data_IF_359425152940
#
_entry.id   IF_359425152940
#
_cell.length_a   1.000
_cell.length_b   1.000
_cell.length_c   1.000
_cell.angle_alpha   90.00
_cell.angle_beta   90.00
_cell.angle_gamma   90.00
#
_symmetry.space_group_name_H-M   'P 1'
#
loop_
_entity.id
_entity.type
_entity.pdbx_description
1 polymer ?
#
# COMPACT_ATOMS: atom_id res chain seq x y z
N UNK A 1 -24.08 29.21 20.66
CA UNK A 1 -25.51 28.51 20.64
C UNK A 1 -24.99 26.98 20.68
N UNK A 2 -24.39 26.18 21.34
CA UNK A 2 -23.87 25.39 21.28
C UNK A 2 -25.35 24.37 21.69
N UNK A 3 -25.59 23.31 21.19
CA UNK A 3 -26.87 22.52 21.45
C UNK A 3 -26.42 21.29 20.77
N UNK A 4 -26.02 20.28 20.96
CA UNK A 4 -26.55 18.55 20.67
C UNK A 4 -25.66 17.95 19.60
N UNK A 5 -24.40 17.91 20.12
CA UNK A 5 -23.75 16.54 19.46
C UNK A 5 -24.03 15.44 20.87
N UNK A 6 -24.80 14.88 20.61
CA UNK A 6 -25.36 13.65 21.02
C UNK A 6 -26.01 12.50 19.91
N UNK A 7 -25.56 11.40 19.22
CA UNK A 7 -25.80 10.34 18.80
C UNK A 7 -25.57 10.57 17.30
N UNK A 8 -23.89 10.20 17.37
CA UNK A 8 -23.23 9.00 16.02
C UNK A 8 -23.18 7.45 16.61
N UNK A 9 -23.57 6.90 17.89
CA UNK A 9 -23.90 5.88 18.26
C UNK A 9 -24.96 5.20 18.05
N UNK A 10 -25.32 4.85 17.07
CA UNK A 10 -26.79 4.21 17.24
C UNK A 10 -26.80 2.46 17.63
N UNK A 11 -27.15 2.32 18.87
CA UNK A 11 -27.03 0.57 19.52
C UNK A 11 -28.26 0.51 18.60
N UNK A 12 -27.74 -0.90 17.22
CA UNK A 12 -28.98 -1.53 16.94
C UNK A 12 -27.69 -1.94 15.51
N UNK A 13 -27.27 -3.65 15.87
CA UNK A 13 -26.81 -4.65 15.42
C UNK A 13 -25.52 -5.03 15.98
N UNK A 14 -25.49 -5.85 16.98
CA UNK A 14 -24.71 -6.65 17.44
C UNK A 14 -24.90 -8.10 17.10
N UNK A 15 -26.10 -8.16 16.68
CA UNK A 15 -26.72 -9.69 16.30
C UNK A 15 -25.91 -9.88 14.49
N UNK A 16 -25.85 -9.09 13.76
CA UNK A 16 -26.03 -9.55 12.44
C UNK A 16 -24.40 -9.74 12.17
N UNK A 17 -23.54 -9.48 13.19
CA UNK A 17 -22.16 -9.82 12.78
C UNK A 17 -21.48 -10.87 13.21
N UNK A 18 -22.23 -11.98 13.85
CA UNK A 18 -21.57 -13.14 14.39
C UNK A 18 -21.78 -14.39 13.15
N UNK A 19 -22.22 -14.07 12.25
CA UNK A 19 -21.79 -15.35 11.03
C UNK A 19 -20.83 -14.42 9.74
N UNK A 20 -20.20 -13.81 9.89
CA UNK A 20 -19.74 -13.11 9.04
C UNK A 20 -18.23 -14.01 8.75
N UNK A 21 -18.01 -14.41 7.84
CA UNK A 21 -17.15 -15.22 7.26
C UNK A 21 -15.17 -14.51 7.44
N UNK A 22 -14.64 -15.07 8.05
CA UNK A 22 -13.26 -14.32 8.97
C UNK A 22 -12.51 -14.71 7.50
N UNK A 23 -11.58 -13.61 7.72
CA UNK A 23 -10.71 -13.51 6.34
C UNK A 23 -8.86 -13.60 7.48
N UNK A 24 -8.26 -14.61 6.70
CA UNK A 24 -7.11 -14.41 7.50
C UNK A 24 -5.84 -14.14 6.51
N UNK A 25 -4.50 -13.42 6.60
CA UNK A 25 -3.49 -13.84 5.75
C UNK A 25 -2.72 -14.71 5.96
N UNK A 26 -2.50 -15.96 4.85
CA UNK A 26 -1.91 -17.17 4.83
C UNK A 26 -0.47 -16.81 4.21
N UNK A 27 0.00 -16.16 3.32
CA UNK A 27 0.89 -15.74 2.32
C UNK A 27 1.28 -14.36 2.03
N UNK A 28 2.38 -14.00 1.86
CA UNK A 28 2.93 -12.66 1.43
C UNK A 28 4.09 -12.48 0.58
N UNK A 29 3.78 -11.49 -0.19
CA UNK A 29 5.21 -11.65 -1.20
C UNK A 29 5.51 -9.84 -1.57
N UNK A 30 6.34 -9.58 -1.43
CA UNK A 30 6.81 -8.26 -1.86
C UNK A 30 8.06 -7.89 -2.77
N UNK A 31 8.00 -7.05 -3.80
CA UNK A 31 9.21 -6.32 -4.01
C UNK A 31 9.43 -5.11 -3.76
N UNK A 32 10.32 -4.67 -3.10
CA UNK A 32 10.20 -3.09 -2.71
C UNK A 32 12.04 -2.29 -3.07
N UNK A 33 11.97 -1.25 -2.79
CA UNK A 33 13.13 -0.25 -2.66
C UNK A 33 14.11 -0.36 -1.74
N UNK A 34 13.27 -1.19 -0.83
CA UNK A 34 14.58 -1.73 0.58
C UNK A 34 14.39 -3.42 0.68
N UNK A 35 13.79 -4.01 -0.41
CA UNK A 35 13.98 -5.47 -0.36
C UNK A 35 13.21 -6.04 -1.77
N UNK A 36 13.70 -6.94 -2.11
CA UNK A 36 13.06 -7.48 -3.46
C UNK A 36 12.05 -9.05 -3.04
N UNK A 37 11.98 -9.22 -1.83
CA UNK A 37 11.48 -10.70 -0.93
C UNK A 37 10.73 -9.58 0.68
N UNK A 38 9.72 -10.39 1.03
CA UNK A 38 9.04 -10.34 2.08
C UNK A 38 10.23 -10.22 3.23
N UNK A 39 11.08 -11.25 3.37
CA UNK A 39 12.41 -11.34 4.27
C UNK A 39 13.16 -10.20 4.39
N UNK A 40 13.13 -9.68 3.31
CA UNK A 40 14.34 -8.72 2.83
C UNK A 40 13.84 -7.49 3.37
N UNK A 41 12.48 -6.99 2.47
CA UNK A 41 11.20 -6.02 3.08
C UNK A 41 11.61 -6.10 4.63
N UNK A 42 11.22 -6.89 5.46
CA UNK A 42 10.95 -6.89 6.98
C UNK A 42 12.75 -6.64 7.91
N UNK A 43 13.75 -7.13 7.31
CA UNK A 43 14.62 -7.24 7.34
C UNK A 43 15.50 -5.65 7.65
N UNK A 44 15.01 -5.30 6.36
CA UNK A 44 15.41 -3.36 6.02
C UNK A 44 14.42 -2.56 6.89
N UNK A 45 13.16 -3.03 7.18
CA UNK A 45 12.37 -2.13 7.83
C UNK A 45 12.71 -2.25 9.59
N UNK A 46 13.22 -3.21 10.09
CA UNK A 46 13.71 -3.50 11.05
C UNK A 46 14.90 -2.92 11.37
N UNK A 47 16.18 -2.78 10.54
CA UNK A 47 16.59 -2.09 10.45
C UNK A 47 16.81 0.09 10.52
N UNK A 48 15.90 0.06 10.15
CA UNK A 48 15.23 1.62 9.65
C UNK A 48 16.54 2.20 7.65
N UNK A 49 16.54 0.97 6.89
CA UNK A 49 17.16 1.35 6.30
C UNK A 49 16.56 1.69 5.42
N UNK A 50 17.20 3.20 4.28
CA UNK A 50 16.30 4.03 3.65
C UNK A 50 16.70 3.56 1.58
N UNK A 51 15.34 3.33 0.97
CA UNK A 51 15.75 2.73 0.05
C UNK A 51 15.76 3.86 -0.98
N UNK A 52 15.85 5.36 -0.53
CA UNK A 52 15.65 6.77 -1.05
C UNK A 52 17.33 6.76 -1.96
N UNK A 53 17.19 7.13 -3.13
CA UNK A 53 18.82 6.96 -3.68
C UNK A 53 18.59 8.54 -5.02
N UNK A 54 19.32 8.54 -5.76
CA UNK A 54 19.42 9.54 -6.63
C UNK A 54 18.75 8.14 -8.04
N UNK A 55 18.27 9.15 -8.81
CA UNK A 55 17.81 8.47 -10.00
C UNK A 55 18.96 8.05 -11.08
N UNK A 56 18.37 6.61 -11.48
CA UNK A 56 19.48 6.08 -12.02
C UNK A 56 18.71 5.07 -13.55
N UNK A 57 16.97 4.98 -13.54
CA UNK A 57 16.70 4.79 -14.57
C UNK A 57 16.72 5.79 -15.91
N UNK A 58 16.65 7.15 -16.09
CA UNK A 58 16.89 8.13 -16.24
C UNK A 58 17.84 8.83 -16.45
N UNK A 59 18.56 9.89 -17.14
CA UNK A 59 18.72 11.54 -16.95
C UNK A 59 18.16 11.81 -16.32
N UNK A 60 18.41 12.68 -14.87
CA UNK A 60 17.36 13.32 -14.00
C UNK A 60 18.50 14.72 -13.79
N UNK A 61 19.48 14.47 -14.40
CA UNK A 61 20.24 16.21 -14.67
C UNK A 61 19.25 17.29 -14.75
N UNK A 62 17.97 17.25 -15.61
CA UNK A 62 17.13 18.27 -15.96
C UNK A 62 16.07 18.34 -15.39
N UNK A 63 16.10 17.43 -14.37
CA UNK A 63 14.57 17.76 -13.55
C UNK A 63 15.04 18.26 -12.41
N UNK A 64 13.90 18.77 -11.83
CA UNK A 64 13.96 19.70 -10.49
C UNK A 64 14.43 18.38 -9.31
N UNK A 65 13.69 17.40 -9.40
CA UNK A 65 13.54 16.40 -8.65
C UNK A 65 14.23 15.14 -9.34
N UNK A 66 15.90 14.51 -8.33
CA UNK A 66 16.72 13.85 -9.08
C UNK A 66 16.82 12.69 -8.06
N UNK A 67 16.35 12.13 -7.15
CA UNK A 67 15.79 11.10 -6.31
C UNK A 67 14.19 10.37 -6.49
N UNK A 68 14.57 9.25 -6.14
CA UNK A 68 13.25 8.36 -5.97
C UNK A 68 13.78 6.81 -5.33
N UNK A 69 13.06 6.64 -4.76
CA UNK A 69 12.79 4.85 -3.79
C UNK A 69 12.77 4.27 -5.26
N UNK A 70 14.25 3.64 -6.04
CA UNK A 70 14.19 2.38 -7.25
C UNK A 70 14.08 1.25 -6.17
N UNK A 71 13.53 0.49 -7.11
CA UNK A 71 13.83 -1.24 -6.83
C UNK A 71 15.30 -1.39 -7.89
N UNK A 72 16.33 -1.80 -7.05
CA UNK A 72 17.70 -1.44 -8.04
C UNK A 72 17.66 -3.01 -8.32
N UNK A 73 18.49 -3.56 -9.67
CA UNK A 73 19.23 -4.77 -9.85
C UNK A 73 17.93 -5.66 -9.67
N UNK A 74 16.76 -5.24 -10.19
CA UNK A 74 15.64 -6.69 -10.25
C UNK A 74 15.61 -7.32 -11.72
N UNK A 75 15.26 -8.57 -11.28
CA UNK A 75 15.80 -9.66 -12.46
C UNK A 75 14.62 -10.33 -12.25
N UNK A 76 13.54 -10.32 -13.26
CA UNK A 76 12.50 -11.19 -13.34
C UNK A 76 12.63 -12.41 -13.20
N UNK A 77 13.66 -13.49 -13.77
CA UNK A 77 14.38 -14.84 -13.53
C UNK A 77 14.44 -14.95 -12.24
N UNK A 78 14.60 -14.72 -11.52
CA UNK A 78 15.05 -14.48 -10.14
C UNK A 78 13.59 -14.95 -9.42
N UNK A 79 12.57 -14.08 -9.61
CA UNK A 79 11.08 -14.25 -9.16
C UNK A 79 10.97 -14.72 -9.67
N UNK A 80 10.89 -16.08 -10.72
CA UNK A 80 10.50 -17.20 -11.57
C UNK A 80 9.53 -16.81 -12.62
N UNK A 81 9.94 -15.67 -13.26
CA UNK A 81 9.25 -14.83 -14.58
C UNK A 81 9.85 -15.51 -15.65
N UNK A 82 9.36 -16.13 -16.66
CA UNK A 82 10.30 -16.73 -17.96
C UNK A 82 10.94 -15.38 -18.33
N UNK A 83 11.97 -15.40 -19.03
CA UNK A 83 12.76 -13.96 -19.46
C UNK A 83 12.05 -13.32 -20.88
N UNK A 84 10.97 -14.74 -21.68
CA UNK A 84 10.59 -14.54 -22.50
C UNK A 84 9.11 -13.51 -22.64
N UNK A 85 8.77 -14.08 -21.22
CA UNK A 85 7.06 -13.62 -20.89
C UNK A 85 7.36 -12.43 -20.24
N UNK A 86 8.60 -12.09 -19.28
CA UNK A 86 8.84 -10.49 -18.97
C UNK A 86 9.33 -9.44 -19.91
N UNK A 87 9.81 -9.68 -21.14
CA UNK A 87 9.77 -9.03 -21.92
C UNK A 87 8.51 -8.22 -22.82
N UNK A 88 7.84 -9.09 -22.30
CA UNK A 88 5.85 -8.46 -23.06
C UNK A 88 5.15 -7.58 -21.87
N UNK A 89 5.90 -7.80 -20.54
CA UNK A 89 5.37 -7.02 -19.24
C UNK A 89 5.90 -6.34 -18.84
N UNK A 90 5.15 -4.48 -18.58
CA UNK A 90 5.81 -3.43 -17.98
C UNK A 90 6.18 -3.77 -16.91
N UNK A 91 7.23 -3.38 -16.08
CA UNK A 91 7.64 -3.09 -15.04
C UNK A 91 6.83 -3.26 -14.20
N UNK A 92 5.97 -2.71 -13.81
CA UNK A 92 5.21 -2.73 -12.85
C UNK A 92 4.02 -3.79 -12.76
N UNK A 93 3.69 -4.17 -13.61
CA UNK A 93 3.28 -6.14 -13.96
C UNK A 93 4.20 -6.86 -13.64
N UNK A 94 5.76 -6.82 -13.92
CA UNK A 94 6.73 -7.91 -13.40
C UNK A 94 6.71 -7.78 -12.35
N UNK A 95 6.96 -6.31 -11.48
CA UNK A 95 6.52 -6.77 -9.82
C UNK A 95 5.75 -7.24 -9.36
N UNK A 96 4.35 -7.47 -9.88
CA UNK A 96 2.76 -7.71 -9.27
C UNK A 96 3.53 -9.54 -9.63
N UNK A 97 3.36 -10.13 -11.12
CA UNK A 97 4.08 -11.22 -10.85
C UNK A 97 4.64 -11.44 -9.96
N UNK A 98 6.02 -11.14 -9.72
CA UNK A 98 7.04 -11.66 -9.08
C UNK A 98 6.85 -11.85 -7.19
N UNK A 99 5.93 -10.31 -6.87
CA UNK A 99 5.25 -10.60 -5.69
C UNK A 99 4.42 -11.49 -5.29
N UNK A 100 3.35 -12.35 -6.45
CA UNK A 100 2.35 -13.38 -6.50
C UNK A 100 2.63 -14.62 -6.63
N UNK A 101 4.31 -14.38 -7.37
CA UNK A 101 4.55 -16.04 -7.20
C UNK A 101 5.57 -16.53 -5.44
N UNK A 102 5.91 -15.28 -4.76
CA UNK A 102 6.85 -15.08 -3.52
C UNK A 102 5.07 -15.82 -2.92
N UNK A 103 4.23 -14.54 -2.54
CA UNK A 103 3.00 -14.64 -1.85
C UNK A 103 2.07 -16.51 -2.08
N UNK A 104 1.90 -16.84 -3.28
CA UNK A 104 1.62 -18.28 -3.22
C UNK A 104 2.57 -19.78 -2.52
N UNK A 105 3.59 -19.26 -2.86
CA UNK A 105 5.02 -20.10 -2.38
C UNK A 105 5.04 -19.64 -1.01
N UNK A 106 4.41 -19.01 -0.68
CA UNK A 106 4.77 -18.75 1.21
C UNK A 106 3.52 -19.07 1.42
N UNK A 107 2.21 -19.09 0.69
CA UNK A 107 0.99 -19.95 1.59
C UNK A 107 0.95 -21.43 1.13
N UNK A 108 1.68 -21.73 0.50
CA UNK A 108 1.90 -23.07 0.02
C UNK A 108 0.41 -23.61 -0.44
N UNK A 109 0.36 -23.01 -1.58
CA UNK A 109 -1.08 -22.72 -2.63
C UNK A 109 -0.50 -23.80 -3.74
N UNK A 110 -1.25 -24.67 -4.35
CA UNK A 110 -1.21 -25.71 -5.14
C UNK A 110 -1.70 -24.94 -6.50
N UNK A 111 -0.99 -25.48 -7.90
CA UNK A 111 -1.77 -25.02 -9.00
C UNK A 111 -3.54 -25.56 -9.10
N UNK A 112 -3.46 -26.41 -8.69
CA UNK A 112 -5.19 -27.22 -8.80
C UNK A 112 -5.94 -26.13 -7.64
N UNK A 113 -5.12 -25.55 -6.43
CA UNK A 113 -6.22 -24.83 -5.91
C UNK A 113 -6.47 -23.14 -6.35
N UNK A 114 -5.33 -23.08 -7.15
CA UNK A 114 -5.48 -21.18 -7.63
C UNK A 114 -6.17 -21.94 -8.89
N UNK A 115 -6.42 -23.11 -9.66
CA UNK A 115 -7.03 -22.69 -10.64
C UNK A 115 -8.72 -23.18 -10.51
N UNK A 116 -9.02 -23.28 -9.11
CA UNK A 116 -10.57 -22.96 -8.13
C UNK A 116 -11.13 -22.00 -8.82
N UNK A 117 -12.32 -22.16 -9.38
CA UNK A 117 -13.26 -21.05 -9.43
C UNK A 117 -13.83 -19.82 -8.31
N UNK A 118 -13.22 -20.69 -6.75
CA UNK A 118 -13.37 -19.69 -5.30
C UNK A 118 -12.24 -19.27 -5.42
N UNK A 119 -10.76 -19.02 -6.17
CA UNK A 119 -10.02 -18.28 -6.80
C UNK A 119 -9.41 -17.19 -7.25
N UNK A 120 -9.15 -16.14 -6.62
CA UNK A 120 -9.62 -14.70 -7.43
C UNK A 120 -7.91 -13.84 -7.03
N UNK A 121 -8.42 -12.95 -7.81
CA UNK A 121 -7.01 -11.81 -7.61
C UNK A 121 -8.06 -10.60 -8.10
N UNK A 122 -7.43 -9.88 -6.76
CA UNK A 122 -7.63 -7.64 -7.04
C UNK A 122 -6.48 -7.18 -6.74
N UNK A 123 -6.34 -6.35 -7.91
CA UNK A 123 -4.54 -5.56 -7.24
C UNK A 123 -5.06 -3.91 -7.52
N UNK A 124 -4.46 -3.37 -6.93
CA UNK A 124 -4.54 -1.62 -6.90
C UNK A 124 -2.99 -1.10 -8.04
N UNK A 125 -3.65 -0.38 -8.94
CA UNK A 125 -2.48 0.39 -9.46
C UNK A 125 -3.22 1.83 -9.87
N UNK A 126 -1.93 3.22 -9.69
CA UNK A 126 -2.41 3.93 -9.88
C UNK A 126 -1.81 4.56 -11.07
N UNK A 127 -1.17 4.65 -11.54
CA UNK A 127 -0.57 4.86 -12.80
C UNK A 127 -0.17 4.40 -14.26
N UNK A 128 -0.28 2.92 -14.04
CA UNK A 128 -0.21 1.69 -14.92
C UNK A 128 0.94 2.18 -15.98
N UNK A 129 1.32 1.65 -17.02
CA UNK A 129 2.57 1.06 -17.51
C UNK A 129 3.41 3.26 -17.90
N UNK A 130 2.96 4.06 -17.19
CA UNK A 130 3.91 5.27 -17.77
C UNK A 130 5.39 4.79 -18.35
N UNK A 131 6.24 3.99 -17.60
CA UNK A 131 6.82 3.59 -18.48
C UNK A 131 7.26 3.32 -19.57
N UNK A 132 6.43 2.73 -19.99
CA UNK A 132 5.93 2.16 -21.49
C UNK A 132 5.44 2.95 -22.52
N UNK A 133 4.40 4.17 -21.37
CA UNK A 133 3.72 5.26 -22.68
C UNK A 133 5.08 6.40 -23.10
N UNK A 134 5.87 6.44 -21.91
CA UNK A 134 7.36 7.47 -22.23
C UNK A 134 7.40 6.96 -23.24
N UNK A 135 8.25 5.78 -23.27
CA UNK A 135 9.50 5.05 -23.92
C UNK A 135 8.77 5.18 -25.41
N UNK A 136 7.62 4.43 -25.24
CA UNK A 136 6.85 3.87 -26.65
C UNK A 136 6.49 5.08 -27.86
N UNK A 137 5.91 6.30 -26.34
CA UNK A 137 5.65 7.64 -27.57
C UNK A 137 7.08 8.59 -28.11
N UNK A 138 7.67 8.21 -27.19
CA UNK A 138 9.31 8.78 -28.02
C UNK A 138 9.64 8.09 -28.86
N UNK A 139 9.67 6.85 -29.16
CA UNK A 139 9.85 5.95 -30.49
C UNK A 139 9.37 6.27 -31.16
N UNK A 140 8.15 6.76 -31.15
CA UNK A 140 6.81 6.84 -32.30
C UNK A 140 6.86 8.35 -32.42
N UNK A 141 7.29 9.09 -31.96
CA UNK A 141 8.07 10.78 -32.55
C UNK A 141 9.19 10.42 -33.33
N UNK A 142 10.19 10.01 -32.67
CA UNK A 142 11.73 9.76 -33.45
C UNK A 142 11.31 8.78 -34.76
N UNK A 143 10.53 8.04 -35.18
CA UNK A 143 10.80 7.10 -36.06
C UNK A 143 9.49 7.98 -36.95
N UNK A 144 9.27 9.15 -36.51
CA UNK A 144 8.49 9.65 -38.26
C UNK A 144 7.06 9.19 -37.87
N UNK A 145 6.64 8.76 -36.58
CA UNK A 145 5.08 8.17 -36.36
C UNK A 145 4.67 7.18 -37.25
N UNK A 146 5.36 6.00 -38.15
CA UNK A 146 5.25 5.53 -38.80
C UNK A 146 4.57 3.92 -38.14
N UNK A 147 5.40 3.73 -36.53
CA UNK A 147 4.51 2.40 -36.59
C UNK A 147 5.25 2.67 -34.79
N UNK A 148 4.09 1.85 -33.81
CA UNK A 148 4.02 1.81 -32.81
C UNK A 148 4.10 0.22 -32.32
N UNK A 149 4.58 0.25 -31.26
CA UNK A 149 4.78 -1.78 -30.88
C UNK A 149 3.28 -2.05 -30.48
N UNK A 150 2.97 -3.65 -31.38
CA UNK A 150 1.54 -4.56 -31.14
C UNK A 150 1.27 -4.67 -29.76
N UNK A 151 2.55 -4.36 -28.55
CA UNK A 151 2.24 -4.47 -27.36
C UNK A 151 2.21 -3.28 -26.18
N UNK A 152 2.43 -1.94 -26.90
CA UNK A 152 2.84 -0.94 -26.35
C UNK A 152 0.94 -0.68 -25.55
N UNK A 153 -0.39 -1.28 -26.25
CA UNK A 153 -1.13 -1.00 -25.43
C UNK A 153 -1.75 -2.35 -24.16
N UNK A 154 -1.02 -3.63 -24.41
CA UNK A 154 -0.97 -4.52 -23.21
C UNK A 154 -0.51 -4.24 -22.52
N UNK A 155 0.86 -3.35 -22.26
CA UNK A 155 1.74 -3.23 -21.63
C UNK A 155 1.44 -2.30 -20.85
N UNK A 156 0.72 -0.97 -21.29
CA UNK A 156 0.44 0.25 -20.64
C UNK A 156 -0.82 -0.03 -19.93
N UNK A 157 -2.03 -0.70 -20.18
CA UNK A 157 -3.23 -0.73 -19.23
C UNK A 157 -3.05 -1.20 -18.28
N UNK A 158 -3.81 -0.60 -17.08
CA UNK A 158 -3.70 -1.08 -15.58
C UNK A 158 -3.95 -2.51 -15.09
N UNK A 159 -5.23 -3.24 -16.36
CA UNK A 159 -5.64 -4.25 -15.74
C UNK A 159 -4.61 -5.39 -16.28
N UNK A 160 -3.71 -5.33 -16.65
CA UNK A 160 -2.32 -6.18 -17.28
C UNK A 160 -1.90 -6.59 -16.11
N UNK A 161 -1.46 -6.33 -15.28
CA UNK A 161 -0.87 -6.24 -14.01
C UNK A 161 -1.62 -7.88 -13.80
N UNK A 162 -3.28 -7.72 -13.03
CA UNK A 162 -3.96 -8.66 -12.85
C UNK A 162 -4.30 -9.61 -13.96
N UNK A 163 -4.32 -9.80 -15.02
CA UNK A 163 -4.46 -10.70 -16.10
C UNK A 163 -3.27 -11.49 -16.13
N UNK A 164 -1.83 -10.78 -15.88
CA UNK A 164 -0.52 -11.33 -16.26
C UNK A 164 -0.85 -12.38 -15.07
N UNK A 165 -1.03 -11.83 -14.06
CA UNK A 165 -0.92 -13.02 -12.51
C UNK A 165 -1.87 -14.41 -12.63
N UNK A 166 -2.99 -13.71 -13.34
CA UNK A 166 -3.87 -14.53 -13.66
C UNK A 166 -3.65 -15.80 -14.69
N UNK A 167 -3.07 -15.71 -15.48
CA UNK A 167 -2.28 -16.24 -16.80
C UNK A 167 -1.42 -16.94 -16.36
N UNK A 168 -0.22 -16.34 -15.42
CA UNK A 168 1.02 -17.00 -15.21
C UNK A 168 0.72 -18.15 -14.11
N UNK A 169 -0.20 -18.18 -12.98
CA UNK A 169 -1.09 -18.92 -11.86
C UNK A 169 -2.11 -19.31 -12.37
N UNK A 170 -2.78 -19.40 -13.48
CA UNK A 170 -3.72 -20.44 -13.96
C UNK A 170 -4.79 -20.08 -13.13
N UNK A 171 -5.00 -18.58 -12.63
CA UNK A 171 -6.13 -18.57 -12.06
C UNK A 171 -7.31 -18.15 -12.85
N UNK A 172 -8.38 -18.99 -12.95
CA UNK A 172 -9.75 -18.42 -14.15
C UNK A 172 -11.28 -17.79 -13.31
N UNK A 173 -11.09 -17.66 -11.54
CA UNK A 173 -12.03 -17.04 -10.76
C UNK A 173 -11.93 -15.57 -10.90
N UNK A 174 -12.39 -14.66 -9.96
CA UNK A 174 -11.77 -13.43 -10.34
C UNK A 174 -11.14 -12.41 -10.32
N UNK A 175 -10.95 -11.35 -11.49
CA UNK A 175 -9.82 -10.74 -11.48
C UNK A 175 -9.92 -9.76 -11.91
N UNK A 176 -9.91 -8.26 -10.83
CA UNK A 176 -10.25 -6.84 -10.43
C UNK A 176 -9.00 -5.81 -10.72
N UNK A 177 -8.91 -5.04 -11.37
CA UNK A 177 -7.97 -4.07 -11.22
C UNK A 177 -9.17 -2.55 -9.98
N UNK A 178 -8.37 -2.35 -8.81
CA UNK A 178 -8.72 -1.03 -8.48
C UNK A 178 -7.43 -0.23 -8.92
N UNK A 179 -8.22 1.00 -9.20
CA UNK A 179 -7.70 2.46 -9.46
C UNK A 179 -8.23 4.16 -8.48
N UNK A 180 -7.67 4.24 -7.32
CA UNK A 180 -8.23 5.26 -6.15
C UNK A 180 -7.01 6.06 -5.62
N UNK A 181 -5.96 5.98 -7.25
CA UNK A 181 -4.62 6.65 -6.86
C UNK A 181 -3.65 5.97 -5.76
N UNK A 182 -3.31 6.65 -4.93
CA UNK A 182 -2.57 6.00 -3.77
C UNK A 182 -3.47 5.05 -2.87
N UNK A 183 -4.81 5.11 -2.73
CA UNK A 183 -5.62 4.15 -1.78
C UNK A 183 -6.01 2.42 -2.64
N UNK A 184 -5.07 3.06 -4.20
CA UNK A 184 -5.65 1.50 -4.77
C UNK A 184 -5.06 0.40 -4.20
N UNK A 185 -4.14 0.16 -3.68
CA UNK A 185 -3.82 -1.10 -2.84
C UNK A 185 -4.39 -1.40 -1.81
N UNK A 186 -4.64 -0.87 -0.74
CA UNK A 186 -5.56 -0.54 0.46
C UNK A 186 -7.13 -0.92 -0.46
N UNK A 187 -7.60 -0.23 -1.35
CA UNK A 187 -8.84 -0.35 -1.42
C UNK A 187 -9.31 -2.23 -2.55
N UNK A 188 -7.80 -2.49 -2.81
CA UNK A 188 -7.70 -3.74 -3.59
C UNK A 188 -8.04 -4.57 -2.18
N UNK A 189 -7.55 -4.72 -1.39
CA UNK A 189 -7.58 -5.22 0.10
C UNK A 189 -8.79 -5.19 0.51
N UNK A 190 -9.18 -4.40 0.60
CA UNK A 190 -11.12 -3.63 1.24
C UNK A 190 -11.94 -4.73 0.29
N UNK A 191 -11.49 -4.83 -1.32
CA UNK A 191 -12.59 -5.57 -2.27
C UNK A 191 -11.96 -6.99 -2.00
N UNK A 192 -11.11 -7.36 -2.01
CA UNK A 192 -10.86 -9.06 -1.55
C UNK A 192 -11.45 -9.26 -0.30
N UNK A 193 -11.45 -8.86 0.59
CA UNK A 193 -12.16 -8.70 1.80
C UNK A 193 -13.89 -9.22 2.07
N UNK A 194 -14.71 -8.18 0.74
CA UNK A 194 -15.72 -8.32 0.57
C UNK A 194 -16.32 -9.29 0.20
N UNK A 195 -15.31 -9.71 -1.06
CA UNK A 195 -15.37 -10.59 -1.62
C UNK A 195 -15.74 -12.58 -0.85
N UNK A 196 -14.41 -11.93 -0.25
CA UNK A 196 -14.03 -13.62 0.42
C UNK A 196 -15.28 -13.62 1.57
N UNK A 197 -16.05 -12.37 2.07
CA UNK A 197 -17.14 -12.07 3.27
C UNK A 197 -18.19 -12.46 2.35
N UNK A 198 -18.19 -12.31 1.03
CA UNK A 198 -19.81 -12.34 0.45
C UNK A 198 -20.04 -13.93 -0.15
N UNK A 199 -18.62 -14.86 -0.31
CA UNK A 199 -18.65 -16.37 -0.33
C UNK A 199 -18.89 -16.24 -1.99
N UNK A 200 -18.48 -14.62 -2.70
CA UNK A 200 -18.23 -15.21 -3.71
C UNK A 200 -16.84 -16.16 -4.40
N UNK A 201 -16.10 -15.86 -3.65
CA UNK A 201 -14.42 -16.44 -3.17
C UNK A 201 -14.42 -17.08 -2.18
N UNK A 202 -13.09 -18.10 -1.69
CA UNK A 202 -12.49 -18.75 -0.60
C UNK A 202 -11.18 -17.87 -0.70
N UNK A 203 -10.29 -17.78 -1.86
CA UNK A 203 -9.24 -17.59 -2.07
C UNK A 203 -8.75 -16.25 -2.41
N UNK A 204 -8.13 -14.98 -1.93
CA UNK A 204 -8.00 -14.03 -3.20
C UNK A 204 -6.30 -13.50 -3.04
N UNK A 205 -5.99 -13.10 -3.67
CA UNK A 205 -4.45 -12.88 -3.99
C UNK A 205 -4.71 -10.96 -4.12
N UNK A 206 -4.85 -10.62 -2.81
CA UNK A 206 -5.16 -9.17 -2.69
C UNK A 206 -3.53 -8.42 -2.95
N UNK A 207 -3.28 -7.40 -3.98
CA UNK A 207 -2.26 -7.05 -4.70
C UNK A 207 -2.13 -5.50 -4.97
N UNK A 208 -1.19 -5.23 -4.86
CA UNK A 208 -0.95 -3.73 -5.40
C UNK A 208 0.66 -3.38 -6.31
N UNK A 209 0.61 -2.63 -7.37
CA UNK A 209 2.27 -2.43 -7.95
C UNK A 209 2.10 -1.00 -8.89
N UNK A 210 3.45 -1.25 -8.99
CA UNK A 210 3.71 0.63 -8.66
C UNK A 210 4.94 0.64 -9.69
N UNK A 211 5.44 1.29 -11.43
CA UNK A 211 6.41 1.45 -11.90
C UNK A 211 6.90 2.80 -12.93
N UNK A 212 6.16 4.45 -11.88
CA UNK A 212 6.06 5.77 -12.27
C UNK A 212 7.39 6.30 -12.32
N UNK A 213 8.37 5.96 -12.33
CA UNK A 213 9.65 6.60 -11.80
C UNK A 213 10.24 6.59 -13.56
N UNK A 214 9.48 7.80 -14.35
CA UNK A 214 9.77 8.04 -15.53
C UNK A 214 10.03 9.83 -15.40
N UNK A 215 10.86 10.20 -16.64
CA UNK A 215 11.20 12.43 -16.52
C UNK A 215 9.75 12.76 -16.76
N UNK A 216 8.95 12.28 -17.57
CA UNK A 216 7.55 12.75 -17.61
C UNK A 216 6.81 12.94 -16.16
N UNK A 217 6.92 11.59 -15.48
CA UNK A 217 5.91 11.70 -14.05
C UNK A 217 6.82 12.42 -13.21
N UNK A 218 8.02 12.27 -12.82
CA UNK A 218 8.50 13.59 -12.07
C UNK A 218 8.67 14.43 -12.35
N UNK A 219 8.84 15.03 -13.71
CA UNK A 219 8.40 16.39 -14.21
C UNK A 219 7.06 17.25 -13.81
N UNK A 220 6.11 16.01 -13.82
CA UNK A 220 4.70 16.34 -13.57
C UNK A 220 3.99 16.56 -11.92
N UNK A 221 4.66 15.69 -11.38
CA UNK A 221 4.28 15.91 -9.82
C UNK A 221 5.67 16.63 -8.81
N UNK A 222 6.64 16.95 -10.03
CA UNK A 222 7.45 18.19 -9.28
C UNK A 222 6.53 19.73 -9.70
N UNK A 223 6.33 19.71 -10.99
CA UNK A 223 5.05 20.50 -11.37
C UNK A 223 4.01 20.94 -10.67
N UNK A 224 3.52 20.23 -9.69
CA UNK A 224 2.09 20.36 -8.41
C UNK A 224 2.76 20.56 -7.32
N UNK A 225 4.09 20.62 -7.23
CA UNK A 225 4.85 20.88 -5.81
C UNK A 225 4.56 19.64 -5.14
N UNK A 226 4.48 18.37 -5.09
CA UNK A 226 4.31 17.41 -4.52
C UNK A 226 5.74 16.39 -4.33
N UNK A 227 6.66 16.73 -5.21
CA UNK A 227 7.76 16.02 -4.72
C UNK A 227 8.84 16.94 -3.86
N UNK A 228 9.69 16.54 -2.71
CA UNK A 228 10.94 17.51 -2.42
C UNK A 228 11.79 17.61 -3.32
N UNK A 229 12.11 19.02 -3.50
CA UNK A 229 13.49 19.13 -4.23
C UNK A 229 14.79 19.30 -2.96
N UNK A 230 14.34 19.35 -2.04
CA UNK A 230 15.07 20.31 -0.86
C UNK A 230 16.52 19.39 -0.46
N UNK A 231 16.42 17.55 -1.14
CA UNK A 231 17.44 16.82 -0.54
C UNK A 231 18.21 16.10 -1.34
N UNK A 232 17.98 16.33 -2.86
CA UNK A 232 18.61 16.20 -4.10
C UNK A 232 20.32 15.60 -3.55
N UNK A 233 20.80 16.59 -2.99
CA UNK A 233 22.71 15.97 -2.20
C UNK A 233 22.51 14.92 -1.40
N UNK A 234 21.35 15.00 -0.77
CA UNK A 234 21.41 13.70 0.75
C UNK A 234 20.12 12.89 0.62
N UNK A 235 19.58 11.93 -0.30
CA UNK A 235 18.47 11.35 -0.72
C UNK A 235 18.01 10.69 0.39
N UNK A 236 19.01 10.02 0.87
CA UNK A 236 18.26 9.15 2.26
C UNK A 236 17.54 9.59 3.51
N UNK A 237 17.99 11.57 3.25
CA UNK A 237 17.08 12.39 4.20
C UNK A 237 15.79 13.10 4.02
N UNK A 238 15.52 12.49 2.80
CA UNK A 238 14.17 13.07 1.48
C UNK A 238 12.65 12.66 2.43
N UNK A 239 12.45 11.61 2.88
CA UNK A 239 11.43 11.31 2.84
C UNK A 239 11.33 11.68 4.66
N UNK A 240 10.68 12.37 5.40
CA UNK A 240 10.64 12.94 6.73
C UNK A 240 9.47 12.72 7.11
N UNK A 241 8.41 11.84 7.05
CA UNK A 241 7.29 12.07 7.89
C UNK A 241 6.92 13.01 9.17
N UNK A 242 5.93 13.72 9.04
CA UNK A 242 5.99 14.24 10.67
C UNK A 242 7.28 15.44 11.26
N UNK A 243 8.14 15.56 10.30
CA UNK A 243 9.10 16.55 10.66
C UNK A 243 8.89 17.64 10.02
N UNK A 244 9.33 18.60 10.81
CA UNK A 244 9.40 19.99 10.31
C UNK A 244 9.59 20.47 9.15
N UNK A 245 10.61 20.00 8.76
CA UNK A 245 11.65 20.13 7.53
C UNK A 245 10.86 19.35 6.24
N UNK A 246 9.73 18.85 6.20
CA UNK A 246 9.27 17.98 5.50
C UNK A 246 8.96 19.28 4.28
N UNK A 247 8.89 18.43 2.90
CA UNK A 247 8.69 19.60 1.77
C UNK A 247 7.78 18.65 0.56
N UNK A 248 7.55 17.79 0.69
CA UNK A 248 6.52 16.92 -0.41
C UNK A 248 7.28 15.09 -0.37
N UNK A 249 6.83 14.27 -1.00
CA UNK A 249 7.12 12.85 -0.85
C UNK A 249 8.41 12.40 -1.77
N UNK A 250 8.79 11.46 -1.35
CA UNK A 250 9.47 10.55 -3.18
C UNK A 250 8.58 9.74 -3.61
N UNK A 251 9.17 9.77 -4.32
CA UNK A 251 8.23 9.05 -5.76
C UNK A 251 9.07 7.46 -5.36
N UNK A 252 8.27 6.34 -5.51
CA UNK A 252 8.99 4.96 -5.65
C UNK A 252 8.11 4.26 -6.14
N UNK A 253 8.76 2.61 -6.11
CA UNK A 253 8.06 2.06 -7.11
C UNK A 253 8.09 0.42 -6.26
N UNK A 254 7.16 -0.53 -6.63
CA UNK A 254 7.26 -1.96 -6.68
C UNK A 254 6.17 -2.68 -6.68
N UNK A 255 5.98 -3.76 -5.74
CA UNK A 255 4.86 -4.71 -5.91
C UNK A 255 4.91 -5.46 -4.77
N UNK A 256 3.36 -5.86 -4.21
CA UNK A 256 2.98 -6.64 -2.89
C UNK A 256 1.71 -7.18 -3.31
N UNK A 257 2.06 -8.34 -2.74
CA UNK A 257 0.46 -9.35 -2.69
C UNK A 257 0.53 -9.93 -1.54
N UNK A 258 -1.09 -9.97 -1.05
CA UNK A 258 -1.01 -10.79 0.20
C UNK A 258 -2.15 -11.77 0.04
N UNK A 259 -2.00 -13.08 0.58
CA UNK A 259 -2.84 -14.58 0.08
C UNK A 259 -3.93 -14.17 1.21
N UNK A 260 -5.20 -13.60 1.24
CA UNK A 260 -6.07 -13.65 1.63
C UNK A 260 -7.02 -14.79 1.59
N UNK A 261 -7.24 -15.52 2.74
CA UNK A 261 -8.27 -16.66 3.02
C UNK A 261 -9.19 -17.13 3.52
N UNK A 262 -10.17 -17.38 3.58
CA UNK A 262 -11.50 -17.44 4.44
C UNK A 262 -11.06 -18.66 5.52
N UNK A 263 -11.11 -18.54 6.81
CA UNK A 263 -10.80 -18.99 8.00
C UNK A 263 -10.67 -20.32 8.12
N UNK A 264 -12.15 -20.91 7.29
CA UNK A 264 -12.39 -22.17 7.60
C UNK A 264 -11.37 -23.49 6.77
N UNK A 265 -11.52 -22.36 5.24
CA UNK A 265 -10.48 -23.05 4.19
C UNK A 265 -9.41 -23.14 4.68
N UNK A 266 -9.01 -22.10 4.77
CA UNK A 266 -7.17 -21.71 5.49
C UNK A 266 -6.79 -22.76 6.33
N UNK A 267 -8.03 -23.50 7.93
CA UNK A 267 -7.60 -24.51 8.57
C UNK A 267 -7.54 -25.58 7.87
N UNK A 268 -8.68 -26.04 7.07
CA UNK A 268 -8.87 -27.35 6.30
C UNK A 268 -7.83 -28.35 6.18
N UNK A 269 -7.26 -26.81 5.27
CA UNK A 269 -5.54 -27.56 4.71
C UNK A 269 -4.68 -27.05 5.35
N UNK A 270 -4.82 -26.94 6.24
CA UNK A 270 -3.58 -26.50 7.09
C UNK A 270 -2.51 -25.87 7.30
N UNK A 271 -3.26 -24.42 6.34
CA UNK A 271 -2.67 -23.32 6.06
C UNK A 271 -1.59 -22.40 7.70
N UNK A 272 -0.55 -21.96 7.20
CA UNK A 272 0.21 -21.03 8.25
C UNK A 272 -1.07 -19.53 8.34
N UNK A 273 -1.45 -19.20 9.49
CA UNK A 273 -1.75 -17.87 9.63
C UNK A 273 -0.86 -16.50 10.36
N UNK A 274 -1.05 -15.71 9.77
CA UNK A 274 0.20 -14.60 9.92
C UNK A 274 -0.94 -13.70 10.97
N UNK A 275 -1.94 -13.39 10.47
CA UNK A 275 -3.51 -12.10 11.45
C UNK A 275 -4.66 -12.54 10.72
N UNK A 276 -5.43 -11.97 10.88
CA UNK A 276 -6.79 -12.02 10.55
C UNK A 276 -6.93 -10.13 9.85
N UNK A 277 -7.33 -10.22 8.61
CA UNK A 277 -7.79 -8.89 8.15
C UNK A 277 -9.20 -8.82 8.67
N UNK A 278 -8.81 -7.94 9.61
CA UNK A 278 -10.15 -7.76 10.45
C UNK A 278 -11.47 -6.86 9.69
N UNK A 279 -10.78 -5.60 8.84
CA UNK A 279 -11.88 -4.80 8.99
C UNK A 279 -11.19 -3.72 7.70
N UNK A 280 -12.46 -3.11 7.04
CA UNK A 280 -12.09 -2.34 5.49
C UNK A 280 -13.14 -1.00 6.02
N UNK A 281 -12.32 -0.21 5.52
CA UNK A 281 -13.19 1.25 5.34
C UNK A 281 -12.61 2.31 4.09
N UNK A 282 -13.76 2.67 4.07
CA UNK A 282 -13.39 3.74 2.92
C UNK A 282 -14.26 4.73 2.85
N UNK A 283 -13.74 6.50 2.73
CA UNK A 283 -14.38 7.71 1.72
C UNK A 283 -14.18 8.47 1.10
N UNK A 284 -14.12 9.30 0.88
CA UNK A 284 -14.04 10.37 -0.50
C UNK A 284 -14.18 11.77 0.59
N UNK A 285 -13.07 12.51 0.19
CA UNK A 285 -13.29 13.68 0.51
C UNK A 285 -14.06 14.95 0.11
N UNK A 286 -14.45 14.67 -1.39
CA UNK A 286 -15.02 15.29 -2.07
C UNK A 286 -14.84 16.84 -2.38
N UNK A 287 -13.73 17.42 -1.77
CA UNK A 287 -12.78 18.41 -1.65
C UNK A 287 -12.11 19.33 -2.88
N UNK A 288 -10.93 18.45 -3.75
CA UNK A 288 -9.57 18.60 -3.99
C UNK A 288 -9.54 17.50 -5.13
N UNK A 289 -9.21 17.73 -5.97
CA UNK A 289 -8.62 16.55 -7.15
C UNK A 289 -7.04 16.68 -6.21
N UNK A 290 -6.10 17.32 -5.65
CA UNK A 290 -4.77 16.86 -5.44
C UNK A 290 -4.84 16.90 -3.34
N UNK A 291 -5.11 17.86 -3.05
CA UNK A 291 -5.05 18.25 -1.44
C UNK A 291 -6.37 17.81 -0.61
N UNK A 292 -6.01 16.89 0.30
CA UNK A 292 -6.60 16.22 1.64
C UNK A 292 -8.09 17.35 1.93
N UNK A 293 -8.43 17.48 2.47
CA UNK A 293 -9.91 18.00 2.87
C UNK A 293 -9.20 18.29 4.56
N UNK A 294 -8.94 19.61 4.84
CA UNK A 294 -8.00 20.37 5.69
C UNK A 294 -9.62 19.54 7.43
N UNK A 295 -8.60 19.71 8.57
CA UNK A 295 -9.38 19.13 9.54
C UNK A 295 -9.62 17.52 9.85
N UNK A 296 -9.55 16.97 8.77
CA UNK A 296 -9.30 15.39 9.02
C UNK A 296 -10.66 14.68 8.79
N UNK A 297 -11.73 15.21 9.03
CA UNK A 297 -12.96 14.55 9.60
C UNK A 297 -13.77 13.52 8.19
N UNK A 298 -13.12 13.82 7.23
CA UNK A 298 -13.87 12.85 6.06
C UNK A 298 -12.93 11.47 6.03
N UNK A 299 -11.54 11.40 6.13
CA UNK A 299 -10.66 10.58 6.80
C UNK A 299 -10.83 9.98 7.46
N UNK A 300 -11.03 10.41 8.40
CA UNK A 300 -11.97 10.21 9.75
C UNK A 300 -12.97 8.98 9.51
N UNK A 301 -13.68 9.24 8.55
CA UNK A 301 -14.59 8.39 8.68
C UNK A 301 -14.43 7.08 7.87
N UNK A 302 -13.54 6.81 7.25
CA UNK A 302 -12.73 5.64 6.81
C UNK A 302 -12.56 4.69 8.04
N UNK A 303 -12.04 5.64 8.63
CA UNK A 303 -11.24 5.25 9.96
C UNK A 303 -12.23 4.47 11.28
N UNK A 304 -13.02 5.00 11.26
CA UNK A 304 -14.32 4.96 11.81
C UNK A 304 -15.32 3.53 11.37
N UNK A 305 -14.89 3.71 9.92
CA UNK A 305 -15.95 2.10 9.23
C UNK A 305 -14.97 1.42 8.97
N UNK A 306 -13.44 1.64 9.32
CA UNK A 306 -12.99 0.09 9.36
C UNK A 306 -12.73 -0.71 10.48
N UNK A 307 -12.81 0.42 11.87
CA UNK A 307 -12.88 0.06 13.24
C UNK A 307 -13.84 -0.65 13.55
N UNK A 308 -15.21 -0.28 12.99
CA UNK A 308 -16.69 -0.67 12.82
C UNK A 308 -16.31 -2.16 12.18
N UNK A 309 -16.32 -1.87 11.12
CA UNK A 309 -16.26 -3.44 10.48
C UNK A 309 -15.50 -4.34 11.15
N UNK A 310 -14.42 -4.24 11.62
CA UNK A 310 -13.46 -5.49 12.50
C UNK A 310 -14.31 -5.47 14.14
N UNK A 311 -15.63 -4.81 14.22
CA UNK A 311 -16.03 -5.00 15.10
C UNK A 311 -15.13 -4.23 16.97
N UNK A 312 -14.03 -3.52 16.35
CA UNK A 312 -12.84 -3.05 17.66
C UNK A 312 -13.83 -1.43 18.04
N UNK A 313 -13.17 -1.41 19.30
CA UNK A 313 -13.19 0.33 19.67
C UNK A 313 -11.99 0.80 19.33
N UNK A 314 -11.95 1.96 19.25
CA UNK A 314 -10.85 2.93 19.09
C UNK A 314 -9.70 2.32 20.21
N UNK A 315 -10.51 2.25 21.32
CA UNK A 315 -8.97 1.66 22.65
C UNK A 315 -8.16 0.59 22.00
N UNK A 316 -8.98 -0.06 21.47
CA UNK A 316 -8.12 -1.90 20.69
C UNK A 316 -7.10 -1.44 20.33
N UNK A 317 -6.98 -0.46 19.24
CA UNK A 317 -5.79 -0.07 18.28
C UNK A 317 -4.49 0.41 19.15
N UNK A 318 -3.39 -0.50 18.82
CA UNK A 318 -2.05 -0.10 19.48
C UNK A 318 -1.02 0.10 18.35
N UNK A 319 -1.30 0.16 16.85
CA UNK A 319 -0.24 0.60 16.08
C UNK A 319 -1.25 1.49 14.95
N UNK A 320 -0.72 2.10 14.67
CA UNK A 320 -1.43 2.73 13.05
C UNK A 320 0.11 3.09 12.23
N UNK A 321 -0.01 2.31 11.03
CA UNK A 321 0.69 2.74 9.93
C UNK A 321 0.45 3.75 9.12
N UNK A 322 0.55 5.15 9.08
CA UNK A 322 0.20 5.99 8.53
C UNK A 322 0.52 6.06 6.77
N UNK A 323 -0.37 6.51 6.29
CA UNK A 323 0.11 7.11 5.12
C UNK A 323 1.13 7.96 5.11
N UNK A 324 1.52 9.25 5.99
CA UNK A 324 2.79 9.81 6.04
C UNK A 324 3.54 10.10 4.89
N UNK A 325 2.94 10.55 4.11
CA UNK A 325 3.71 10.90 2.55
C UNK A 325 5.11 12.38 2.80
N UNK A 326 5.14 12.66 3.93
CA UNK A 326 6.56 13.96 4.09
C UNK A 326 6.12 14.70 3.43
N UNK A 327 4.56 15.37 3.11
CA UNK A 327 4.04 16.11 2.79
C UNK A 327 3.56 17.01 3.44
N UNK A 328 3.22 18.58 4.05
CA UNK A 328 2.93 19.02 4.99
C UNK A 328 1.57 19.03 5.24
N UNK A 329 0.48 19.15 4.38
CA UNK A 329 -0.80 19.20 4.66
C UNK A 329 -1.24 17.63 4.70
N UNK A 330 -0.77 16.67 4.21
CA UNK A 330 -0.94 14.98 4.32
C UNK A 330 -1.04 14.48 5.65
N UNK A 331 0.56 15.09 6.23
CA UNK A 331 1.02 14.56 7.41
C UNK A 331 -0.10 15.50 8.64
N UNK A 332 -0.39 16.82 8.85
CA UNK A 332 -1.19 17.31 9.56
C UNK A 332 -2.26 16.42 9.46
N UNK A 333 -3.11 16.75 8.25
CA UNK A 333 -4.64 16.18 7.95
C UNK A 333 -4.52 14.39 8.84
N UNK A 334 -3.64 13.95 8.70
CA UNK A 334 -3.86 12.54 9.64
C UNK A 334 -3.60 12.31 10.87
N UNK A 335 -2.71 13.60 11.37
CA UNK A 335 -2.92 13.51 12.58
C UNK A 335 -3.74 14.04 13.25
N UNK A 336 -4.86 14.86 12.36
CA UNK A 336 -6.01 15.29 12.96
C UNK A 336 -7.13 14.48 12.46
N UNK A 337 -7.14 13.61 11.99
CA UNK A 337 -7.61 12.35 11.58
C UNK A 337 -7.57 11.52 12.71
N UNK A 338 -6.50 11.20 13.16
CA UNK A 338 -6.06 10.02 14.47
C UNK A 338 -7.08 10.50 15.42
N UNK A 339 -6.95 12.20 15.92
CA UNK A 339 -7.82 12.51 17.40
C UNK A 339 -8.94 12.31 16.73
N UNK A 340 -9.62 12.99 15.66
CA UNK A 340 -10.75 12.58 15.86
C UNK A 340 -11.60 10.99 15.72
N UNK A 341 -10.87 10.14 15.05
CA UNK A 341 -11.12 8.53 15.07
C UNK A 341 -11.23 7.96 16.39
N UNK A 342 -9.54 8.13 17.45
CA UNK A 342 -9.49 7.83 18.45
C UNK A 342 -9.70 8.75 19.33
N UNK A 343 -9.95 9.81 19.64
CA UNK A 343 -10.42 10.59 20.31
C UNK A 343 -8.75 10.85 21.20
N UNK A 344 -8.98 10.92 22.61
CA UNK A 344 -7.41 10.74 24.14
C UNK A 344 -7.14 9.64 23.87
N UNK A 345 -7.61 8.49 22.74
CA UNK A 345 -6.45 6.91 22.56
C UNK A 345 -5.21 7.44 21.60
N UNK A 346 -5.65 8.27 20.84
CA UNK A 346 -4.41 8.83 19.98
C UNK A 346 -2.64 9.13 20.43
N UNK A 347 -3.16 9.95 21.30
CA UNK A 347 -2.05 9.96 22.05
C UNK A 347 -1.30 8.88 23.04
N UNK A 348 -2.00 7.86 22.76
CA UNK A 348 -1.35 6.32 23.69
C UNK A 348 -1.16 5.13 22.56
N UNK A 349 -1.39 5.39 20.98
CA UNK A 349 -1.00 4.29 20.46
C UNK A 349 0.35 4.81 19.96
N UNK A 350 1.29 3.84 19.00
CA UNK A 350 2.08 4.36 18.27
C UNK A 350 1.65 4.24 16.56
N UNK A 351 2.89 5.25 16.22
CA UNK A 351 2.14 5.64 14.67
C UNK A 351 3.52 5.82 14.22
N UNK A 352 3.53 5.14 12.84
CA UNK A 352 5.12 5.25 11.85
C UNK A 352 4.48 5.35 10.50
N UNK A 353 5.61 5.89 9.71
CA UNK A 353 4.97 5.59 8.15
C UNK A 353 6.32 5.76 7.76
N UNK A 354 6.32 4.04 7.01
CA UNK A 354 7.25 3.33 6.63
C UNK A 354 7.86 4.22 5.54
N UNK A 355 7.13 4.86 5.00
CA UNK A 355 7.15 5.66 3.37
C UNK A 355 8.78 6.45 3.43
N UNK A 356 9.49 6.87 5.07
CA UNK A 356 10.61 7.32 5.39
C UNK A 356 11.38 6.69 4.98
N UNK A 357 11.05 4.94 4.94
CA UNK A 357 12.29 3.91 4.21
C UNK A 357 11.80 3.98 2.63
N UNK A 358 10.71 3.55 2.26
CA UNK A 358 10.35 2.84 1.11
C UNK A 358 10.30 4.04 -0.08
N UNK A 359 9.89 5.27 0.19
CA UNK A 359 9.48 6.06 -0.27
C UNK A 359 8.16 5.76 -0.67
N UNK A 360 7.75 6.39 -1.61
CA UNK A 360 5.43 6.25 -2.16
C UNK A 360 5.63 5.60 -3.00
N UNK A 361 5.20 4.10 -2.75
CA UNK A 361 5.03 2.99 -4.41
C UNK A 361 3.60 2.98 -4.25
N UNK A 362 3.14 4.14 -4.21
CA UNK A 362 1.59 5.01 -5.23
C UNK A 362 0.56 3.82 -5.31
N UNK A 363 0.39 2.93 -6.05
CA UNK A 363 -0.73 1.62 -6.13
C UNK A 363 -0.06 0.76 -5.49
N UNK A 364 1.03 0.41 -5.13
CA UNK A 364 1.59 -0.60 -4.30
C UNK A 364 1.42 -0.25 -2.58
N UNK A 365 1.75 0.86 -2.33
CA UNK A 365 1.58 1.13 -1.34
C UNK A 365 1.29 0.42 -0.03
N UNK A 366 -0.48 0.65 0.00
CA UNK A 366 -1.19 0.13 0.70
C UNK A 366 -0.81 -1.01 0.65
N UNK A 367 -0.89 -1.89 0.06
CA UNK A 367 -0.01 -3.45 0.14
C UNK A 367 1.15 -3.82 0.74
N UNK A 368 2.21 -3.47 0.52
CA UNK A 368 3.22 -2.98 1.34
C UNK A 368 3.46 -2.81 2.62
N UNK A 369 2.80 -1.73 3.02
CA UNK A 369 2.60 -1.29 4.29
C UNK A 369 1.38 -2.13 5.02
N UNK A 370 0.21 -3.10 4.31
CA UNK A 370 -0.29 -4.09 5.33
C UNK A 370 0.44 -5.30 5.02
N UNK A 371 1.36 -5.59 4.70
CA UNK A 371 2.59 -6.61 5.05
C UNK A 371 3.57 -6.48 6.47
N UNK A 372 3.82 -4.73 6.04
CA UNK A 372 4.71 -4.31 7.42
C UNK A 372 4.07 -4.50 8.55
N UNK A 373 2.50 -4.15 8.57
CA UNK A 373 1.60 -4.03 9.84
C UNK A 373 1.65 -5.22 9.92
N UNK A 374 1.10 -6.55 9.15
CA UNK A 374 1.12 -7.83 9.35
C UNK A 374 2.41 -8.49 10.31
N UNK A 375 3.56 -8.11 9.36
CA UNK A 375 4.97 -8.28 10.35
C UNK A 375 5.09 -7.56 11.58
N UNK A 376 4.43 -6.16 11.69
CA UNK A 376 5.03 -5.68 13.33
C UNK A 376 3.77 -6.28 14.16
N UNK A 377 2.29 -6.55 13.76
CA UNK A 377 1.78 -7.82 14.82
C UNK A 377 2.46 -9.02 15.23
N UNK A 378 2.83 -9.84 14.21
CA UNK A 378 3.24 -11.08 14.21
C UNK A 378 4.69 -10.79 15.25
N UNK A 379 5.64 -9.99 14.65
CA UNK A 379 6.86 -9.95 15.61
C UNK A 379 6.92 -8.88 16.78
N UNK A 380 5.77 -8.50 17.09
CA UNK A 380 5.63 -7.44 18.25
C UNK A 380 6.47 -6.02 18.10
N UNK A 381 7.17 -5.86 17.08
CA UNK A 381 7.47 -4.16 16.86
C UNK A 381 6.99 -3.32 16.09
N UNK A 382 7.15 -2.16 16.99
CA UNK A 382 6.68 -0.93 16.18
C UNK A 382 7.82 -0.61 15.51
N UNK A 383 7.84 -0.55 14.03
CA UNK A 383 8.53 0.35 13.16
C UNK A 383 8.37 1.76 13.32
N UNK A 384 9.61 1.93 13.10
CA UNK A 384 10.15 3.79 13.10
C UNK A 384 9.51 4.32 11.49
N UNK A 385 9.62 5.77 12.25
CA UNK A 385 9.32 6.85 11.11
C UNK A 385 11.13 7.61 11.10
N UNK A 386 11.91 6.98 10.31
CA UNK A 386 13.47 7.14 10.66
C UNK A 386 13.52 8.98 9.93
N UNK A 387 14.17 9.77 9.96
CA UNK A 387 14.60 11.29 9.38
C UNK A 387 13.44 12.10 10.14
N UNK A 388 12.87 11.32 11.89
CA UNK A 388 12.53 12.23 12.63
C UNK A 388 12.88 12.94 13.74
N UNK A 389 13.79 14.39 13.00
CA UNK A 389 14.76 14.78 13.70
C UNK A 389 13.96 16.16 14.64
N UNK A 390 13.15 16.73 13.88
CA UNK A 390 12.35 17.77 14.35
C UNK A 390 11.45 17.59 13.88
N UNK A 391 10.58 17.35 15.09
CA UNK A 391 9.21 16.84 15.40
C UNK A 391 8.21 18.19 14.80
N UNK A 392 7.24 18.11 14.12
CA UNK A 392 6.33 19.29 13.88
C UNK A 392 5.48 19.74 14.99
N UNK A 393 5.01 20.96 15.98
CA UNK A 393 4.46 21.26 17.18
C UNK A 393 2.87 20.53 16.64
N UNK A 394 2.56 20.64 14.96
CA UNK A 394 1.41 20.52 14.33
C UNK A 394 0.76 19.12 14.87
N UNK A 395 2.14 18.41 14.68
CA UNK A 395 2.06 16.80 14.92
C UNK A 395 2.97 16.32 15.94
N UNK A 396 1.90 16.01 16.87
CA UNK A 396 2.67 15.91 18.55
C UNK A 396 1.91 14.53 18.94
N UNK A 397 1.41 13.51 18.06
CA UNK A 397 1.24 12.15 18.58
C UNK A 397 2.75 11.31 18.80
N UNK A 398 2.66 10.17 18.80
CA UNK A 398 4.03 9.52 19.44
C UNK A 398 4.32 8.29 17.82
N UNK A 399 5.18 8.92 17.00
CA UNK A 399 5.57 8.85 15.79
C UNK A 399 6.27 7.64 15.41
N UNK A 400 7.20 6.89 17.03
CA UNK A 400 8.15 6.12 17.26
C UNK A 400 9.20 6.85 16.17
N UNK A 401 10.21 7.69 16.27
CA UNK A 401 11.60 8.44 15.96
C UNK A 401 12.49 7.94 15.42
N UNK A 402 13.18 7.64 14.38
CA UNK A 402 14.76 7.16 14.37
C UNK A 402 14.55 5.65 14.61
N UNK A 403 14.14 4.95 15.60
CA UNK A 403 14.12 3.40 16.15
C UNK A 403 13.03 3.37 16.00
N UNK A 404 13.06 1.41 15.74
CA UNK A 404 11.53 0.45 16.28
C UNK A 404 11.66 0.75 17.61
N UNK A 405 10.61 -0.01 18.15
CA UNK A 405 9.98 -0.22 19.21
C UNK A 405 10.01 -1.72 19.51
N UNK A 406 10.14 -2.29 20.39
CA UNK A 406 9.68 -3.63 20.66
C UNK A 406 7.85 -3.52 21.65
N UNK A 407 7.32 -4.30 21.32
CA UNK A 407 6.07 -4.13 22.48
C UNK A 407 5.09 -5.02 21.83
N UNK A 408 3.80 -5.02 22.59
CA UNK A 408 2.42 -6.08 22.22
C UNK A 408 1.38 -5.33 20.98
N UNK A 409 1.42 -5.95 20.01
CA UNK A 409 0.72 -5.28 18.98
C UNK A 409 -0.37 -6.21 18.52
N UNK A 410 -1.57 -6.34 19.15
CA UNK A 410 -2.72 -7.15 18.89
C UNK A 410 -3.75 -6.61 17.42
N UNK A 411 -3.69 -5.21 17.59
CA UNK A 411 -4.44 -4.65 16.87
C UNK A 411 -3.45 -3.62 15.59
N UNK A 412 -3.15 -3.51 14.96
CA UNK A 412 -2.81 -2.87 13.83
C UNK A 412 -3.81 -2.22 12.70
N UNK A 413 -3.28 -0.43 12.79
CA UNK A 413 -4.21 0.27 11.39
C UNK A 413 -3.42 0.27 10.58
N UNK A 414 -3.90 0.02 9.19
CA UNK A 414 -2.96 1.07 8.42
C UNK A 414 -4.16 1.41 7.17
N UNK A 415 -3.56 2.94 6.98
CA UNK A 415 -4.03 4.12 6.23
C UNK A 415 -3.39 4.20 4.46
N UNK A 416 -4.28 4.82 3.86
CA UNK A 416 -3.64 5.33 2.59
C UNK A 416 -4.42 6.54 1.88
N UNK A 417 -4.07 7.86 1.69
CA UNK A 417 -5.09 8.83 1.37
C UNK A 417 -4.46 8.95 0.13
N UNK A 418 -5.48 9.17 -1.09
CA UNK A 418 -4.97 9.02 -2.22
C UNK A 418 -5.52 10.66 -3.02
N UNK A 419 -4.84 11.10 -3.93
CA UNK A 419 -5.28 12.26 -4.80
C UNK A 419 -6.92 12.15 -5.65
N UNK A 420 -7.83 12.69 -5.20
CA UNK A 420 -9.15 12.86 -6.01
C UNK A 420 -10.00 12.39 -4.49
N UNK A 421 -9.01 12.19 -3.29
CA UNK A 421 -9.80 12.45 -1.80
C UNK A 421 -10.15 11.13 -1.62
N UNK A 422 -9.87 10.18 -2.14
CA UNK A 422 -9.62 8.81 -1.68
C UNK A 422 -9.35 8.14 -0.45
N UNK A 423 -9.68 7.69 0.22
CA UNK A 423 -8.94 7.36 1.64
C UNK A 423 -9.85 5.60 2.03
N UNK A 424 -8.74 4.92 2.13
CA UNK A 424 -8.86 3.58 2.51
C UNK A 424 -7.99 3.06 3.23
N UNK A 425 -8.62 2.62 4.89
CA UNK A 425 -8.27 1.74 5.88
C UNK A 425 -8.38 1.17 6.05
N UNK A 426 -7.30 -0.53 6.42
CA UNK A 426 -7.46 -1.60 6.92
C UNK A 426 -7.39 -2.10 7.98
N UNK A 427 -7.82 -2.97 8.75
CA UNK A 427 -7.39 -3.27 10.05
C UNK A 427 -7.44 -4.57 10.21
N UNK A 428 -5.41 -4.62 10.69
CA UNK A 428 -5.24 -6.43 11.20
C UNK A 428 -5.04 -6.55 11.99
N UNK A 429 -5.70 -8.05 13.09
CA UNK A 429 -5.47 -8.22 14.44
C UNK A 429 -4.89 -9.23 14.39
N UNK A 430 -4.19 -9.56 15.71
CA UNK A 430 -3.12 -11.06 16.01
C UNK A 430 -4.47 -11.93 16.40
N UNK A 431 -3.64 -13.28 14.85
CA UNK A 431 -4.72 -14.69 15.05
C UNK A 431 -4.61 -15.16 16.39
N UNK A 432 -5.59 -15.36 16.67
CA UNK A 432 -6.07 -16.17 17.94
C UNK A 432 -6.53 -15.44 19.59
N UNK A 433 -5.75 -14.45 19.57
CA UNK A 433 -6.54 -13.10 20.51
C UNK A 433 -8.11 -13.44 20.79
#
# INVERSE_FOLDING_TARGET
MLKDKKAIFGTKNTEANMNARRVVITGMGAVSPVGKSVPELWAAIQQGKCGIGTITQFDASNCPVKIAAEVKDFKPEEHGIDPKEARRMARFTQFLVAAANEAVKDANLTREQLAEDTTGIVAGNGLAGMDILDETYNKYIEGGKRRVSPLAMPELIPNEACANVSIALGITGLAHTICTACASGTDAIGVALDAIRSGRIDVCLAGGSESGITEYSIKSFAGMHALTDKFNDAPEKASRPFDKDRSGFVMGEGGAVLVLEELEHAKARGAKIYAELAGYGASADAYHITSPRPGGETCAKAMVRAMKDAGIAPTDVDYYNAHGTSTHLNDLTETQMLKIALGEHAYKIKVSSTKSMTGHCVGAAGVIEAIISTLAVKNSLYPATINLDNPDEECDLDYVPNKGIEGNIDVAVSASLGFGGHNGVVVIKKYGV
#
